data_IF_222059809547
#
_entry.id   IF_222059809547
#
_cell.length_a   1.000
_cell.length_b   1.000
_cell.length_c   1.000
_cell.angle_alpha   90.00
_cell.angle_beta   90.00
_cell.angle_gamma   90.00
#
_symmetry.space_group_name_H-M   'P 1'
#
loop_
_entity.id
_entity.type
_entity.pdbx_description
1 polymer ?
#
# COMPACT_ATOMS: atom_id res chain seq x y z
N UNK A 1 7.62 -15.15 -11.25
CA UNK A 1 7.79 -13.69 -11.51
C UNK A 1 8.73 -13.37 -12.74
N UNK A 2 8.14 -12.94 -13.66
CA UNK A 2 8.97 -12.76 -14.62
C UNK A 2 10.46 -12.04 -14.68
N UNK A 3 11.49 -12.48 -15.51
CA UNK A 3 12.34 -12.84 -15.42
C UNK A 3 13.67 -11.41 -15.68
N UNK A 4 12.58 -10.13 -16.36
CA UNK A 4 12.80 -9.04 -16.67
C UNK A 4 11.58 -8.00 -16.26
N UNK A 5 11.39 -8.34 -14.69
CA UNK A 5 10.97 -7.16 -13.85
C UNK A 5 11.99 -6.61 -13.49
N UNK A 6 11.66 -5.14 -13.56
CA UNK A 6 12.34 -3.53 -13.27
C UNK A 6 11.57 -3.62 -11.85
N UNK A 7 12.48 -3.50 -11.20
CA UNK A 7 12.01 -3.38 -9.70
C UNK A 7 12.59 -2.45 -8.81
N UNK A 8 11.75 -0.81 -8.82
CA UNK A 8 12.42 0.07 -7.68
C UNK A 8 11.70 -0.09 -6.51
N UNK A 9 12.62 0.40 -5.77
CA UNK A 9 12.44 0.57 -4.34
C UNK A 9 12.15 1.91 -3.51
N UNK A 10 11.27 1.74 -2.88
CA UNK A 10 11.01 3.12 -2.10
C UNK A 10 11.06 3.08 -0.68
N UNK A 11 11.03 4.27 -0.23
CA UNK A 11 11.07 4.20 1.56
C UNK A 11 9.73 4.85 1.77
N UNK A 12 9.21 4.79 3.09
CA UNK A 12 7.59 5.65 2.94
C UNK A 12 8.05 7.33 3.43
N UNK A 13 7.04 7.90 3.03
CA UNK A 13 7.47 9.35 3.02
C UNK A 13 7.82 9.80 3.97
N UNK A 14 7.78 9.23 5.22
CA UNK A 14 7.90 9.70 6.78
C UNK A 14 9.32 9.27 7.09
N UNK A 15 9.81 7.81 6.59
CA UNK A 15 10.54 7.39 7.14
C UNK A 15 12.24 7.55 5.90
N UNK A 16 11.57 8.61 5.16
CA UNK A 16 12.74 9.21 4.19
C UNK A 16 13.35 10.29 4.29
N UNK A 17 12.72 11.02 5.36
CA UNK A 17 12.81 12.58 5.55
C UNK A 17 13.84 12.20 6.90
N UNK A 18 13.67 11.02 7.65
CA UNK A 18 14.67 10.50 8.43
C UNK A 18 16.07 9.77 8.34
N UNK A 19 16.25 9.83 6.38
CA UNK A 19 17.76 9.69 5.99
C UNK A 19 18.08 10.92 5.41
N UNK A 20 19.60 10.47 4.86
CA UNK A 20 20.41 11.47 4.25
C UNK A 20 19.69 12.15 3.62
N UNK A 21 19.71 13.30 2.52
CA UNK A 21 19.08 14.07 1.61
C UNK A 21 19.25 13.18 0.04
N UNK A 22 20.35 12.52 -0.14
CA UNK A 22 20.14 11.63 -1.68
C UNK A 22 19.59 10.45 -1.69
N UNK A 23 18.84 10.26 -0.44
CA UNK A 23 17.56 9.48 -0.47
C UNK A 23 16.41 9.94 -0.93
N UNK A 24 15.86 10.46 -0.45
CA UNK A 24 14.73 11.46 -0.56
C UNK A 24 14.69 11.10 -2.18
N UNK A 25 15.46 12.40 -2.94
CA UNK A 25 15.64 12.09 -4.03
C UNK A 25 15.38 10.72 -4.95
N UNK A 26 15.99 9.34 -4.57
CA UNK A 26 16.09 8.85 -5.19
C UNK A 26 15.25 7.83 -4.83
N UNK A 27 14.76 7.52 -3.41
CA UNK A 27 13.82 6.44 -3.04
C UNK A 27 12.68 7.04 -2.00
N UNK A 28 12.16 8.41 -2.50
CA UNK A 28 11.00 8.87 -1.73
C UNK A 28 9.66 8.62 -3.03
N UNK A 29 8.60 7.97 -2.54
CA UNK A 29 7.04 7.36 -3.53
C UNK A 29 6.96 8.50 -4.65
N UNK A 30 7.01 10.13 -4.38
CA UNK A 30 6.69 10.55 -4.78
C UNK A 30 7.38 11.05 -6.08
N UNK A 31 9.10 10.50 -6.35
CA UNK A 31 9.64 10.94 -7.55
C UNK A 31 9.59 9.35 -7.83
N UNK A 32 9.18 8.45 -7.90
CA UNK A 32 9.13 7.17 -8.22
C UNK A 32 7.82 6.92 -9.33
N UNK A 33 8.03 6.82 -10.72
CA UNK A 33 7.43 7.05 -11.68
C UNK A 33 6.23 5.73 -12.03
N UNK A 34 5.33 6.62 -11.47
CA UNK A 34 4.08 5.24 -11.43
C UNK A 34 3.70 4.82 -10.22
N UNK A 35 4.25 5.27 -9.60
CA UNK A 35 3.58 5.44 -8.00
C UNK A 35 2.80 6.72 -8.14
N UNK A 36 1.81 5.99 -7.06
CA UNK A 36 0.73 6.92 -6.99
C UNK A 36 0.76 7.90 -5.47
N UNK A 37 0.18 9.20 -5.70
CA UNK A 37 0.38 9.64 -4.19
C UNK A 37 -0.26 8.64 -3.37
N UNK A 38 0.97 8.13 -2.56
CA UNK A 38 1.33 7.48 -1.17
C UNK A 38 2.37 7.94 -0.56
N UNK A 39 1.87 7.87 1.10
CA UNK A 39 3.17 7.57 1.79
C UNK A 39 3.87 6.67 1.70
N UNK A 40 3.43 5.01 1.17
CA UNK A 40 4.16 4.76 1.05
C UNK A 40 4.25 3.84 2.34
N UNK A 41 3.30 3.96 3.39
CA UNK A 41 3.19 3.45 4.92
C UNK A 41 1.79 3.04 5.12
N UNK A 42 1.99 1.65 5.45
CA UNK A 42 0.57 1.01 5.72
C UNK A 42 0.55 0.71 7.32
N UNK A 43 1.38 -0.05 7.93
CA UNK A 43 1.25 -0.27 9.64
C UNK A 43 0.66 0.81 10.39
N UNK A 44 1.20 2.36 10.01
CA UNK A 44 0.69 3.51 10.54
C UNK A 44 -0.76 3.61 10.76
N UNK A 45 -1.36 4.01 9.23
CA UNK A 45 -2.86 3.80 9.13
C UNK A 45 -3.61 2.73 9.54
N UNK A 46 -3.54 1.47 9.24
CA UNK A 46 -3.60 0.48 9.88
C UNK A 46 -4.20 0.44 11.04
N UNK A 47 -3.54 1.16 11.91
CA UNK A 47 -3.19 1.18 13.59
C UNK A 47 -4.53 2.32 13.81
N UNK A 48 -5.34 3.13 13.31
CA UNK A 48 -6.63 3.93 13.19
C UNK A 48 -7.39 3.72 12.94
N UNK A 49 -7.72 2.00 12.06
CA UNK A 49 -8.72 1.40 11.92
C UNK A 49 -8.76 0.54 13.33
N UNK A 50 -7.62 -0.20 13.95
CA UNK A 50 -7.40 -1.00 14.82
C UNK A 50 -7.88 -0.65 16.01
N UNK A 51 -7.68 0.90 16.27
CA UNK A 51 -8.45 1.48 17.41
C UNK A 51 -10.17 1.24 17.43
N UNK A 52 -10.48 1.29 16.76
CA UNK A 52 -12.27 0.41 16.29
C UNK A 52 -12.65 -0.77 17.25
N UNK A 53 -11.42 -1.14 17.28
CA UNK A 53 -11.78 -2.92 18.02
C UNK A 53 -10.85 -2.95 19.32
N UNK A 54 -9.99 -1.74 19.65
CA UNK A 54 -9.10 -2.21 20.51
C UNK A 54 -10.26 -2.38 21.63
N UNK A 55 -10.81 -1.58 22.02
CA UNK A 55 -11.96 -1.52 23.28
C UNK A 55 -12.23 -2.95 23.46
N UNK A 56 -12.81 -3.72 22.31
CA UNK A 56 -13.70 -4.76 22.49
C UNK A 56 -12.97 -5.76 22.68
N UNK A 57 -11.94 -5.93 21.95
CA UNK A 57 -10.33 -6.98 22.06
C UNK A 57 -9.62 -6.68 23.49
N UNK A 58 -10.23 -6.43 24.41
CA UNK A 58 -9.41 -5.83 25.97
C UNK A 58 -9.99 -6.18 26.88
N UNK A 59 -11.23 -7.01 26.98
CA UNK A 59 -11.58 -8.33 27.82
C UNK A 59 -11.65 -9.59 27.53
N UNK A 60 -11.16 -9.48 26.30
CA UNK A 60 -11.52 -11.31 25.58
C UNK A 60 -10.13 -11.94 26.17
N UNK A 61 -10.09 -13.02 26.29
CA UNK A 61 -9.23 -13.96 26.33
C UNK A 61 -8.34 -14.21 25.19
N UNK A 62 -6.58 -14.10 25.43
CA UNK A 62 -5.98 -14.20 24.74
C UNK A 62 -5.67 -15.07 23.40
N UNK A 63 -6.09 -16.19 23.14
CA UNK A 63 -6.01 -16.73 22.31
C UNK A 63 -7.61 -16.09 21.72
N UNK A 64 -8.66 -16.02 21.91
CA UNK A 64 -9.81 -15.21 21.06
C UNK A 64 -9.85 -13.79 20.81
N UNK A 65 -8.68 -13.02 21.54
CA UNK A 65 -8.17 -11.91 21.44
C UNK A 65 -7.10 -11.93 19.82
N UNK A 66 -6.16 -12.83 19.48
CA UNK A 66 -5.55 -13.28 18.66
C UNK A 66 -6.44 -13.24 17.35
N UNK A 67 -7.19 -14.61 17.48
CA UNK A 67 -8.24 -14.90 16.59
C UNK A 67 -8.83 -13.34 15.95
N UNK A 68 -9.68 -12.81 16.81
CA UNK A 68 -10.78 -11.49 16.03
C UNK A 68 -9.67 -10.46 15.34
N UNK A 69 -8.18 -10.12 16.12
CA UNK A 69 -6.90 -9.10 15.54
C UNK A 69 -6.55 -9.92 14.19
N UNK A 70 -6.45 -11.10 14.02
CA UNK A 70 -6.10 -12.04 12.59
C UNK A 70 -7.21 -11.91 11.42
N UNK A 71 -8.63 -12.10 11.86
CA UNK A 71 -9.77 -11.66 11.32
C UNK A 71 -10.18 -10.27 10.95
N UNK A 72 -9.82 -9.23 11.48
CA UNK A 72 -9.58 -7.68 11.35
C UNK A 72 -8.36 -7.53 10.00
N UNK A 73 -7.31 -8.39 9.92
CA UNK A 73 -6.09 -8.33 9.13
C UNK A 73 -6.18 -8.73 7.91
N UNK A 74 -7.09 -9.94 8.23
CA UNK A 74 -7.39 -10.80 6.80
C UNK A 74 -8.59 -10.00 6.07
N UNK A 75 -9.23 -9.15 6.72
CA UNK A 75 -10.61 -8.94 6.41
C UNK A 75 -10.06 -7.37 5.61
N UNK A 76 -9.11 -6.93 6.00
CA UNK A 76 -8.35 -5.63 5.30
C UNK A 76 -7.58 -5.89 4.19
N UNK A 77 -6.74 -7.36 4.38
CA UNK A 77 -5.75 -8.00 3.33
C UNK A 77 -7.18 -7.97 2.01
N UNK A 78 -7.74 -8.59 2.21
CA UNK A 78 -8.70 -8.81 1.31
C UNK A 78 -9.39 -7.40 0.74
N UNK A 79 -9.96 -6.38 1.44
CA UNK A 79 -10.64 -5.17 0.97
C UNK A 79 -8.93 -4.48 0.11
N UNK A 80 -8.47 -4.89 0.60
CA UNK A 80 -7.05 -4.30 -0.28
C UNK A 80 -7.21 -5.24 -1.60
N UNK A 81 -7.26 -6.49 -1.85
CA UNK A 81 -6.87 -7.39 -2.84
C UNK A 81 -8.04 -6.50 -4.21
N UNK A 82 -8.99 -6.24 -3.40
CA UNK A 82 -10.45 -6.27 -4.19
C UNK A 82 -10.23 -4.65 -4.83
N UNK A 83 -9.80 -4.22 -4.07
CA UNK A 83 -9.56 -2.54 -4.42
C UNK A 83 -8.27 -2.21 -5.38
N UNK A 84 -7.02 -3.16 -5.63
CA UNK A 84 -6.29 -3.61 -6.54
C UNK A 84 -6.93 -3.74 -7.59
N UNK A 85 -7.47 -4.37 -7.64
CA UNK A 85 -8.16 -5.25 -9.09
C UNK A 85 -8.76 -3.87 -9.56
N UNK A 86 -9.39 -2.83 -9.38
CA UNK A 86 -9.84 -2.11 -9.66
C UNK A 86 -9.06 -0.81 -10.38
N UNK A 87 -7.82 -0.70 -9.87
CA UNK A 87 -6.93 -0.13 -10.61
C UNK A 87 -6.14 -0.38 -11.36
N UNK A 88 -6.33 -1.90 -11.77
CA UNK A 88 -5.44 -2.86 -12.48
C UNK A 88 -6.26 -2.85 -13.60
N UNK A 89 -7.96 -2.77 -14.09
CA UNK A 89 -8.40 -3.21 -15.41
C UNK A 89 -7.58 -2.40 -16.55
N UNK A 90 -6.87 -2.77 -17.35
CA UNK A 90 -6.74 -1.61 -18.24
C UNK A 90 -7.37 -1.63 -19.01
N UNK A 91 -7.76 0.03 -19.44
CA UNK A 91 -8.08 0.59 -20.35
C UNK A 91 -7.43 0.32 -21.35
N UNK A 92 -8.76 -1.22 -22.24
CA UNK A 92 -8.07 -1.65 -23.14
C UNK A 92 -8.94 -0.64 -23.76
N UNK A 93 -8.88 0.78 -24.38
CA UNK A 93 -9.57 2.25 -25.44
C UNK A 93 -8.50 1.72 -26.25
N UNK A 94 -9.01 1.65 -27.34
CA UNK A 94 -8.13 2.24 -29.13
C UNK A 94 -7.49 3.47 -29.29
N UNK A 95 -5.87 3.38 -29.30
CA UNK A 95 -5.05 4.11 -30.08
C UNK A 95 -5.44 3.45 -31.56
N UNK A 96 -6.36 3.33 -32.10
CA UNK A 96 -6.11 3.95 -33.63
C UNK A 96 -6.55 5.17 -33.86
N UNK A 97 -5.55 5.94 -34.23
CA UNK A 97 -5.17 7.61 -34.64
C UNK A 97 -3.63 8.12 -34.57
N UNK A 98 -3.36 7.84 -35.82
CA UNK A 98 -2.00 8.84 -35.72
C UNK A 98 -2.08 10.13 -35.18
N UNK A 99 -0.97 10.63 -35.03
CA UNK A 99 -0.40 12.20 -35.81
C UNK A 99 1.17 12.54 -35.44
N UNK A 100 1.53 12.78 -36.68
CA UNK A 100 3.12 13.12 -36.47
C UNK A 100 3.11 14.83 -36.52
N UNK A 101 4.11 14.57 -35.49
CA UNK A 101 4.65 16.16 -35.38
C UNK A 101 5.98 15.74 -34.36
#
# INVERSE_FOLDING_TARGET
>A
MPRNLIIDKGISLFHVHGHKRECELRYSPTFIKGMGETDGEILETLWSTFNKISISTRTMSTSHRQETLDRHMNDWNWKKMLTMGRYFMPVIETDSHGCVQ
#
